data_IF_642416119717
#
_entry.id   IF_642416119717
#
_cell.length_a   1.000
_cell.length_b   1.000
_cell.length_c   1.000
_cell.angle_alpha   90.00
_cell.angle_beta   90.00
_cell.angle_gamma   90.00
#
_symmetry.space_group_name_H-M   'P 1'
#
loop_
_entity.id
_entity.type
_entity.pdbx_description
1 polymer ?
#
# COMPACT_ATOMS: atom_id res chain seq x y z
N UNK A 1 15.72 -6.34 -10.64
CA UNK A 1 14.49 -5.04 -10.79
C UNK A 1 15.37 -3.90 -10.13
N UNK A 2 14.99 -2.70 -10.23
CA UNK A 2 15.27 -1.39 -9.58
C UNK A 2 14.38 -1.10 -8.12
N UNK A 3 14.63 -0.28 -7.67
CA UNK A 3 13.43 0.33 -6.70
C UNK A 3 12.44 0.84 -7.32
N UNK A 4 12.60 1.72 -8.30
CA UNK A 4 11.35 1.89 -8.53
C UNK A 4 10.43 1.23 -9.38
N UNK A 5 11.25 0.23 -10.02
CA UNK A 5 10.58 -0.89 -10.52
C UNK A 5 9.77 -1.58 -9.68
N UNK A 6 10.49 -2.49 -8.75
CA UNK A 6 9.66 -3.45 -7.57
C UNK A 6 8.38 -2.52 -7.31
N UNK A 7 8.70 -1.09 -7.04
CA UNK A 7 7.62 -0.61 -5.86
C UNK A 7 6.40 0.20 -6.88
N UNK A 8 6.48 0.02 -8.25
CA UNK A 8 5.49 0.40 -9.19
C UNK A 8 4.74 -0.68 -9.76
N UNK A 9 5.52 -1.73 -10.09
CA UNK A 9 5.08 -3.20 -10.55
C UNK A 9 3.98 -3.21 -9.08
N UNK A 10 4.04 -3.14 -7.90
CA UNK A 10 3.76 -3.65 -6.87
C UNK A 10 2.47 -2.90 -6.71
N UNK A 11 2.70 -1.60 -6.66
CA UNK A 11 1.40 -0.46 -6.82
C UNK A 11 0.23 -0.87 -7.74
N UNK A 12 0.83 -1.31 -9.15
CA UNK A 12 0.21 -1.55 -10.09
C UNK A 12 -0.88 -2.85 -10.29
N UNK A 13 0.09 -3.27 -9.33
CA UNK A 13 -0.67 -5.11 -9.08
C UNK A 13 -1.63 -4.47 -8.04
N UNK A 14 -1.63 -4.10 -7.21
CA UNK A 14 -3.15 -4.35 -6.01
C UNK A 14 -3.84 -3.41 -6.34
N UNK A 15 -3.65 -2.04 -7.20
CA UNK A 15 -4.95 -1.64 -7.32
C UNK A 15 -5.00 -1.74 -8.86
N UNK A 16 -5.03 -2.67 -9.48
CA UNK A 16 -5.66 -3.36 -10.41
C UNK A 16 -6.38 -4.99 -9.87
N UNK A 17 -6.17 -5.24 -8.68
CA UNK A 17 -7.00 -6.23 -7.98
C UNK A 17 -5.91 -7.75 -8.38
N UNK A 18 -4.55 -7.51 -8.63
CA UNK A 18 -3.74 -8.84 -9.07
C UNK A 18 -2.96 -8.54 -7.90
N UNK A 19 -3.68 -9.63 -6.88
CA UNK A 19 -3.03 -9.67 -5.32
C UNK A 19 -1.60 -10.49 -5.96
N UNK A 20 -1.79 -12.09 -6.21
CA UNK A 20 -0.62 -12.82 -6.37
C UNK A 20 0.55 -12.22 -7.09
N UNK A 21 0.45 -11.12 -8.16
CA UNK A 21 1.37 -10.55 -8.56
C UNK A 21 2.03 -9.47 -7.51
N UNK A 22 1.30 -8.88 -6.80
CA UNK A 22 1.68 -7.76 -5.59
C UNK A 22 2.52 -8.60 -4.97
N UNK A 23 2.11 -9.95 -3.91
CA UNK A 23 3.02 -10.31 -3.49
C UNK A 23 4.41 -10.82 -3.75
N UNK A 24 4.30 -10.86 -5.01
CA UNK A 24 5.44 -11.61 -5.77
C UNK A 24 6.21 -10.22 -5.16
N UNK A 25 6.38 -9.02 -5.06
CA UNK A 25 7.34 -7.93 -4.57
C UNK A 25 7.61 -7.27 -3.48
N UNK A 26 6.95 -8.67 -2.06
CA UNK A 26 7.21 -8.58 -0.61
C UNK A 26 8.01 -9.72 -0.22
N UNK A 27 8.59 -8.78 0.60
CA UNK A 27 9.48 -9.64 1.40
C UNK A 27 8.64 -10.36 2.41
N UNK A 28 8.88 -11.95 2.42
CA UNK A 28 8.02 -13.23 3.44
C UNK A 28 7.97 -12.17 5.07
N UNK A 29 9.09 -11.05 5.32
CA UNK A 29 9.15 -10.54 6.80
C UNK A 29 8.26 -9.12 7.02
N UNK A 30 7.74 -8.94 5.63
CA UNK A 30 7.65 -7.57 5.24
C UNK A 30 7.31 -6.97 6.68
N UNK A 31 7.52 -5.55 7.07
CA UNK A 31 7.25 -4.78 8.04
C UNK A 31 6.40 -3.63 7.92
N UNK A 32 5.35 -3.64 7.95
CA UNK A 32 4.15 -2.93 7.45
C UNK A 32 3.17 -2.08 8.62
N UNK A 33 3.32 -1.00 8.67
CA UNK A 33 3.01 0.11 9.64
C UNK A 33 1.89 0.86 8.91
N UNK A 34 0.36 1.09 9.19
CA UNK A 34 -0.38 2.26 9.03
C UNK A 34 -0.65 2.66 9.79
N UNK A 35 -1.85 3.98 9.70
CA UNK A 35 -2.50 4.48 10.29
C UNK A 35 -4.13 3.61 11.17
N UNK A 36 -3.60 2.62 10.77
CA UNK A 36 -5.00 1.61 11.60
C UNK A 36 -4.59 0.18 12.21
N UNK A 37 -3.34 -0.19 11.30
CA UNK A 37 -3.12 -1.67 11.42
C UNK A 37 -1.66 -2.04 11.16
N UNK A 38 -1.07 -2.96 11.86
CA UNK A 38 0.53 -3.10 11.72
C UNK A 38 0.67 -4.49 11.31
N UNK A 39 1.32 -5.25 10.42
CA UNK A 39 1.41 -6.33 10.40
C UNK A 39 3.28 -6.94 9.72
N UNK A 40 3.30 -7.83 10.33
CA UNK A 40 4.99 -8.35 10.28
C UNK A 40 4.95 -9.25 9.03
N UNK A 41 4.16 -9.71 8.64
CA UNK A 41 4.06 -11.14 7.66
C UNK A 41 3.25 -10.65 6.42
N UNK A 42 4.04 -10.41 5.45
CA UNK A 42 3.83 -10.35 3.72
C UNK A 42 2.21 -11.00 3.10
N UNK A 43 1.76 -12.57 3.96
CA UNK A 43 0.67 -12.97 3.74
C UNK A 43 -0.58 -12.51 4.57
N UNK A 44 -0.46 -11.89 5.54
CA UNK A 44 -1.08 -11.31 6.59
C UNK A 44 -1.57 -9.73 6.25
N UNK A 45 -0.55 -9.14 4.89
CA UNK A 45 -0.52 -7.98 4.72
C UNK A 45 -1.82 -8.11 3.34
N UNK A 46 -1.15 -8.83 2.28
CA UNK A 46 -1.97 -8.69 1.59
C UNK A 46 -3.46 -9.71 1.80
N UNK A 47 -3.68 -10.18 2.54
CA UNK A 47 -5.56 -10.67 2.91
C UNK A 47 -6.05 -9.70 3.55
N UNK A 48 -5.42 -8.45 4.49
CA UNK A 48 -6.04 -7.12 4.54
C UNK A 48 -5.97 -6.61 3.38
N UNK A 49 -4.84 -6.28 2.60
CA UNK A 49 -5.09 -5.62 1.23
C UNK A 49 -6.10 -5.71 -0.03
N UNK A 50 -6.33 -7.02 0.54
CA UNK A 50 -7.44 -7.92 -0.65
C UNK A 50 -8.91 -7.28 -0.51
N UNK A 51 -8.94 -7.30 1.43
CA UNK A 51 -10.42 -6.48 1.76
C UNK A 51 -10.28 -5.38 1.25
N UNK A 52 -9.35 -4.63 1.65
CA UNK A 52 -9.32 -2.83 1.46
C UNK A 52 -9.85 -2.76 -0.70
N UNK A 53 -8.72 -3.40 -1.05
CA UNK A 53 -8.91 -3.43 -2.76
C UNK A 53 -10.30 -3.65 -3.06
N UNK A 54 -11.21 -4.21 -2.65
CA UNK A 54 -12.62 -4.18 -2.85
C UNK A 54 -13.77 -3.15 -2.64
N UNK A 55 -12.70 -2.30 -1.70
CA UNK A 55 -13.66 -1.14 -1.52
C UNK A 55 -13.08 0.02 -2.45
N UNK A 56 -11.93 0.03 -3.05
CA UNK A 56 -11.98 0.95 -4.29
C UNK A 56 -12.63 1.06 -5.27
N UNK A 57 -12.96 1.95 -5.76
CA UNK A 57 -13.28 2.37 -7.12
C UNK A 57 -12.39 3.12 -8.09
N UNK A 58 -11.35 3.43 -7.81
CA UNK A 58 -10.40 4.29 -8.42
C UNK A 58 -9.15 4.98 -7.64
N UNK A 59 -7.85 5.02 -8.21
CA UNK A 59 -6.47 5.46 -7.67
C UNK A 59 -6.14 6.82 -8.36
N UNK A 60 -6.04 7.70 -8.12
CA UNK A 60 -5.36 8.66 -9.08
C UNK A 60 -3.78 9.44 -8.01
N UNK A 61 -2.98 8.82 -8.81
CA UNK A 61 -1.82 9.38 -8.09
C UNK A 61 -1.05 11.10 -8.61
N UNK A 62 -0.95 11.48 -7.20
CA UNK A 62 -0.68 12.43 -7.43
C UNK A 62 0.88 12.73 -7.44
N UNK A 63 1.92 12.48 -7.06
CA UNK A 63 3.37 12.37 -6.58
C UNK A 63 4.13 11.58 -6.53
N UNK A 64 5.20 10.43 -6.66
CA UNK A 64 6.47 9.82 -6.43
C UNK A 64 7.75 10.26 -6.37
N UNK A 65 8.44 9.45 -5.57
CA UNK A 65 9.53 9.79 -5.26
C UNK A 65 10.28 8.32 -5.12
N UNK A 66 11.60 8.08 -5.95
CA UNK A 66 12.33 6.93 -5.69
C UNK A 66 14.06 7.55 -5.25
N UNK A 67 14.63 6.56 -4.53
CA UNK A 67 16.11 6.29 -4.50
C UNK A 67 16.67 5.17 -5.00
N UNK A 68 17.89 4.82 -4.24
CA UNK A 68 18.43 3.38 -4.72
C UNK A 68 17.47 2.74 -3.45
N UNK A 69 17.14 3.34 -2.08
CA UNK A 69 16.56 1.75 -1.29
C UNK A 69 15.55 2.29 -0.46
N UNK A 70 14.71 3.65 -1.54
CA UNK A 70 13.63 3.64 -1.06
C UNK A 70 12.29 4.16 -2.01
N UNK A 71 11.25 4.66 -1.67
CA UNK A 71 10.24 5.14 -2.52
C UNK A 71 9.39 5.97 -1.80
N UNK A 72 8.56 6.92 -1.91
CA UNK A 72 7.56 7.70 -1.54
C UNK A 72 6.29 7.91 -2.59
N UNK A 73 5.45 7.68 -2.52
CA UNK A 73 3.98 7.76 -2.98
C UNK A 73 3.00 8.60 -2.72
N UNK A 74 2.14 9.30 -3.22
CA UNK A 74 1.16 10.27 -3.02
C UNK A 74 -0.04 9.87 -3.43
N UNK A 75 -0.97 9.71 -3.27
CA UNK A 75 -2.11 9.30 -4.20
C UNK A 75 -3.62 9.42 -3.32
N UNK A 76 -4.65 9.78 -4.27
CA UNK A 76 -6.04 9.73 -3.71
C UNK A 76 -6.70 8.19 -4.14
N UNK A 77 -7.46 7.58 -2.76
CA UNK A 77 -7.92 6.43 -2.82
C UNK A 77 -9.57 6.90 -2.91
N UNK A 78 -10.36 6.59 -4.07
CA UNK A 78 -11.69 6.57 -4.27
C UNK A 78 -12.48 5.61 -3.86
N UNK A 79 -13.22 5.90 -2.83
CA UNK A 79 -13.14 4.25 -1.75
C UNK A 79 -14.88 4.33 -2.04
N UNK A 80 -15.59 3.40 -1.73
CA UNK A 80 -17.37 3.24 -2.21
C UNK A 80 -17.68 3.51 -0.38
N UNK A 81 -16.79 3.55 0.64
CA UNK A 81 -16.85 3.72 2.17
C UNK A 81 -17.66 5.16 2.60
N UNK A 82 -18.21 5.67 3.36
CA UNK A 82 -18.48 6.53 3.90
C UNK A 82 -17.49 7.91 3.91
N UNK A 83 -16.09 7.38 4.05
CA UNK A 83 -14.70 7.90 4.19
C UNK A 83 -14.44 8.68 2.71
N UNK A 84 -14.95 7.95 1.49
CA UNK A 84 -15.01 8.39 0.52
C UNK A 84 -13.48 8.84 -0.18
N UNK A 85 -13.13 9.64 -0.33
CA UNK A 85 -11.83 10.04 -1.21
C UNK A 85 -10.55 10.32 -0.08
N UNK A 86 -9.98 9.37 0.23
CA UNK A 86 -8.85 9.06 0.92
C UNK A 86 -7.49 9.19 0.12
N UNK A 87 -6.53 10.85 1.02
CA UNK A 87 -5.47 10.79 0.73
C UNK A 87 -4.29 9.80 1.21
N UNK A 88 -3.31 9.43 0.19
CA UNK A 88 -3.05 8.11 0.98
C UNK A 88 -1.27 8.79 0.72
N UNK A 89 -0.18 8.54 1.94
CA UNK A 89 1.13 8.55 1.62
C UNK A 89 1.93 7.38 1.74
N UNK A 90 2.86 6.55 0.86
CA UNK A 90 3.31 5.40 1.24
C UNK A 90 4.73 5.47 1.46
N UNK A 91 5.45 4.78 2.18
CA UNK A 91 6.38 4.96 2.00
C UNK A 91 7.35 3.56 2.07
N UNK A 92 8.17 3.22 1.10
CA UNK A 92 8.71 2.76 1.28
C UNK A 92 10.43 1.80 1.58
N UNK A 93 10.60 1.13 1.70
CA UNK A 93 12.30 0.50 2.08
C UNK A 93 12.05 -0.38 1.08
N UNK A 94 12.99 -1.13 0.07
CA UNK A 94 13.55 -2.46 -0.52
C UNK A 94 15.06 -2.71 -0.48
N UNK A 95 15.20 -4.09 -0.45
CA UNK A 95 16.39 -4.56 -0.25
C UNK A 95 16.50 -6.09 -1.14
N UNK A 96 17.28 -6.53 -2.37
CA UNK A 96 17.48 -7.18 -2.79
C UNK A 96 15.85 -7.41 -3.86
N UNK A 97 15.24 -6.64 -4.32
CA UNK A 97 14.66 -6.79 -5.44
C UNK A 97 13.17 -6.70 -4.63
N UNK A 98 12.80 -6.96 -2.96
CA UNK A 98 11.87 -6.87 -2.43
C UNK A 98 11.35 -5.88 -1.35
N UNK A 99 10.07 -5.93 -1.44
CA UNK A 99 9.81 -4.67 -0.28
C UNK A 99 10.10 -5.31 1.07
N UNK A 100 10.66 -4.57 1.64
CA UNK A 100 10.95 -4.94 3.11
C UNK A 100 10.62 -4.35 4.37
N UNK A 101 10.02 -2.76 3.44
CA UNK A 101 8.80 -2.16 4.99
C UNK A 101 7.87 -0.96 4.53
N UNK A 102 7.01 -1.03 4.81
CA UNK A 102 6.17 0.03 4.21
C UNK A 102 5.15 0.76 5.34
N UNK A 103 5.33 2.24 5.84
CA UNK A 103 4.66 3.17 5.94
C UNK A 103 3.47 3.67 5.44
N UNK A 104 2.20 3.54 5.67
CA UNK A 104 1.30 4.22 5.42
C UNK A 104 0.77 4.75 6.16
N UNK A 105 0.27 6.18 5.59
CA UNK A 105 -0.31 7.47 6.52
C UNK A 105 -1.61 7.97 5.74
N UNK A 106 -2.77 7.88 6.29
CA UNK A 106 -3.58 8.59 6.08
C UNK A 106 -4.65 9.37 7.74
N UNK A 107 -5.48 9.91 6.92
CA UNK A 107 -6.20 10.39 7.63
C UNK A 107 -7.39 9.22 8.19
N UNK A 108 -7.38 8.72 9.13
CA UNK A 108 -8.08 7.70 9.60
C UNK A 108 -9.47 7.77 10.17
N UNK A 109 -9.40 9.01 10.15
CA UNK A 109 -11.03 9.48 11.72
C UNK A 109 -12.23 8.73 11.06
N UNK A 110 -12.62 8.66 9.93
CA UNK A 110 -13.45 8.22 9.21
C UNK A 110 -13.95 6.48 9.59
N UNK A 111 -12.89 6.22 8.95
CA UNK A 111 -12.49 4.71 9.13
C UNK A 111 -12.81 4.13 10.49
N UNK A 112 -12.08 4.59 11.58
CA UNK A 112 -12.11 4.65 12.78
C UNK A 112 -13.22 4.56 13.03
N UNK A 113 -14.18 5.18 12.96
CA UNK A 113 -15.71 5.87 13.48
C UNK A 113 -16.64 4.19 13.03
N UNK A 114 -16.28 3.74 11.58
CA UNK A 114 -16.97 2.73 11.03
C UNK A 114 -16.50 1.25 12.14
N UNK A 115 -15.46 1.49 12.69
CA UNK A 115 -14.52 0.09 13.09
C UNK A 115 -15.39 0.31 14.72
N UNK A 116 -15.85 1.15 15.10
CA UNK A 116 -16.21 1.51 16.60
C UNK A 116 -15.60 2.07 17.18
#
# INVERSE_FOLDING_TARGET
>A
MDTKQVVTNYHNAWTTGDMEEARVYLADDLDFQGSIDTFRRADDFIAALTMFQKMIRGINSIQSFFSESGAALLYDCDTMSPAGMIRTAEFFTVTGGKIKSIRLVFDATELRKLMG
#
